data_IF_386633152972
#
_entry.id   IF_386633152972
#
_cell.length_a   1.000
_cell.length_b   1.000
_cell.length_c   1.000
_cell.angle_alpha   90.00
_cell.angle_beta   90.00
_cell.angle_gamma   90.00
#
_symmetry.space_group_name_H-M   'P 1'
#
loop_
_entity.id
_entity.type
_entity.pdbx_description
1 polymer ?
#
# COMPACT_ATOMS: atom_id res chain seq x y z
N UNK A 1 17.75 -33.95 -3.28
CA UNK A 1 17.46 -32.65 -2.96
C UNK A 1 15.90 -31.85 -3.19
N UNK A 2 14.88 -32.44 -2.71
CA UNK A 2 14.06 -31.79 -3.40
C UNK A 2 13.54 -30.44 -3.54
N UNK A 3 14.01 -29.39 -4.75
CA UNK A 3 13.44 -28.25 -4.70
C UNK A 3 12.23 -27.91 -4.33
N UNK A 4 12.10 -26.86 -3.57
CA UNK A 4 10.36 -26.70 -2.79
C UNK A 4 10.18 -25.80 -4.02
N UNK A 5 8.91 -26.06 -4.32
CA UNK A 5 8.20 -25.62 -5.59
C UNK A 5 8.76 -24.59 -6.37
N UNK A 6 9.62 -25.04 -7.44
CA UNK A 6 9.73 -24.09 -8.47
C UNK A 6 8.88 -24.28 -9.95
N UNK A 7 8.19 -22.67 -10.19
CA UNK A 7 6.75 -23.04 -11.23
C UNK A 7 8.31 -22.96 -12.91
N UNK A 8 8.05 -23.76 -13.43
CA UNK A 8 8.82 -23.73 -14.30
C UNK A 8 7.96 -24.17 -15.70
N UNK A 9 8.03 -23.32 -16.71
CA UNK A 9 7.45 -23.69 -18.12
C UNK A 9 8.21 -24.40 -18.78
N UNK A 10 7.80 -25.48 -19.65
CA UNK A 10 8.46 -26.70 -20.42
C UNK A 10 8.42 -25.43 -22.21
N UNK A 11 9.66 -26.18 -22.69
CA UNK A 11 9.33 -25.83 -24.18
C UNK A 11 8.25 -26.24 -25.28
N UNK A 12 7.45 -27.15 -24.32
CA UNK A 12 5.81 -27.01 -24.93
C UNK A 12 4.74 -26.07 -24.59
N UNK A 13 5.11 -25.86 -23.47
CA UNK A 13 4.23 -25.23 -22.30
C UNK A 13 4.92 -23.96 -21.98
N UNK A 14 5.29 -22.69 -22.38
CA UNK A 14 6.21 -21.61 -21.98
C UNK A 14 5.19 -20.74 -20.78
N UNK A 15 5.43 -20.48 -19.73
CA UNK A 15 5.44 -20.02 -18.91
C UNK A 15 5.96 -18.37 -18.63
N UNK A 16 4.76 -17.81 -18.94
CA UNK A 16 5.39 -16.32 -18.53
C UNK A 16 5.10 -15.95 -17.42
N UNK A 17 6.35 -15.57 -16.56
CA UNK A 17 6.41 -14.87 -15.45
C UNK A 17 5.46 -13.88 -14.98
N UNK A 18 5.15 -12.96 -16.28
CA UNK A 18 4.60 -11.77 -16.04
C UNK A 18 5.41 -10.82 -15.08
N UNK A 19 6.79 -10.33 -15.00
CA UNK A 19 7.50 -9.51 -14.86
C UNK A 19 7.80 -8.38 -15.71
N UNK A 20 8.19 -7.71 -14.68
CA UNK A 20 7.90 -5.77 -15.49
C UNK A 20 9.82 -5.88 -15.26
N UNK A 21 10.09 -5.03 -16.18
CA UNK A 21 12.12 -4.66 -16.26
C UNK A 21 12.38 -4.36 -14.95
N UNK A 22 13.99 -4.78 -15.65
CA UNK A 22 14.64 -4.57 -13.86
C UNK A 22 14.94 -3.21 -13.55
N UNK A 23 14.89 -2.74 -12.83
CA UNK A 23 14.40 -1.11 -12.47
C UNK A 23 14.35 -1.21 -10.94
N UNK A 24 14.57 0.18 -10.19
CA UNK A 24 14.95 0.51 -8.89
C UNK A 24 13.40 0.89 -8.49
N UNK A 25 12.62 -0.26 -7.71
CA UNK A 25 11.58 -0.74 -7.41
C UNK A 25 11.47 -0.10 -5.57
N UNK A 26 12.62 0.83 -5.27
CA UNK A 26 12.90 0.76 -3.89
C UNK A 26 13.86 0.31 -2.75
N UNK A 27 14.86 -0.58 -3.24
CA UNK A 27 15.60 -1.23 -2.62
C UNK A 27 17.03 -0.51 -3.04
N UNK A 28 17.54 -1.30 -1.94
CA UNK A 28 19.32 -1.80 -2.63
C UNK A 28 20.23 -2.22 -3.90
N UNK A 29 19.08 -3.10 -4.14
CA UNK A 29 19.67 -3.41 -5.66
C UNK A 29 17.99 -3.09 -6.43
N UNK A 30 18.53 -3.33 -7.95
CA UNK A 30 17.71 -2.80 -8.90
C UNK A 30 16.64 -4.49 -8.81
N UNK A 31 15.21 -4.38 -9.14
CA UNK A 31 14.45 -5.39 -9.07
C UNK A 31 13.49 -5.71 -10.16
N UNK A 32 13.20 -7.15 -10.79
CA UNK A 32 11.71 -6.85 -11.79
C UNK A 32 10.43 -7.11 -10.88
N UNK A 33 9.84 -6.28 -11.00
CA UNK A 33 8.29 -6.60 -10.12
C UNK A 33 7.92 -7.53 -11.00
N UNK A 34 6.82 -8.26 -10.25
CA UNK A 34 5.61 -9.18 -10.43
C UNK A 34 4.47 -8.35 -10.30
N UNK A 35 4.22 -8.71 -11.90
CA UNK A 35 2.63 -7.73 -12.38
C UNK A 35 1.15 -8.56 -12.03
N UNK A 36 0.28 -7.54 -12.15
CA UNK A 36 -0.90 -8.67 -11.42
C UNK A 36 -1.04 -10.08 -12.43
N UNK A 37 -1.40 -10.99 -11.64
CA UNK A 37 -1.45 -12.50 -12.19
C UNK A 37 -0.40 -12.68 -12.12
N UNK A 38 0.35 -12.27 -12.16
CA UNK A 38 1.85 -13.64 -12.02
C UNK A 38 1.70 -14.43 -11.45
N UNK A 39 2.29 -16.04 -12.04
CA UNK A 39 2.04 -17.08 -11.37
C UNK A 39 3.20 -16.82 -10.51
N UNK A 40 4.18 -16.20 -10.38
CA UNK A 40 4.74 -15.97 -8.91
C UNK A 40 4.62 -15.54 -7.83
N UNK A 41 3.09 -14.97 -7.87
CA UNK A 41 2.07 -14.32 -6.74
C UNK A 41 2.14 -15.99 -5.99
N UNK A 42 2.18 -15.80 -4.35
CA UNK A 42 1.78 -16.77 -3.53
C UNK A 42 2.23 -18.13 -3.87
N UNK A 43 2.91 -18.55 -4.58
CA UNK A 43 3.06 -19.76 -5.00
C UNK A 43 4.86 -20.19 -4.27
N UNK A 44 5.44 -19.51 -3.47
CA UNK A 44 6.64 -19.80 -2.61
C UNK A 44 6.57 -20.58 -1.29
N UNK A 45 7.34 -20.90 -0.49
CA UNK A 45 7.21 -21.76 0.70
C UNK A 45 7.47 -20.86 1.70
N UNK A 46 6.37 -20.86 2.93
CA UNK A 46 6.09 -20.22 3.87
C UNK A 46 7.06 -20.34 5.11
N UNK A 47 7.83 -21.94 5.13
CA UNK A 47 8.96 -22.38 5.29
C UNK A 47 10.20 -21.44 6.11
N UNK A 48 10.54 -20.62 4.59
CA UNK A 48 11.39 -19.65 4.64
C UNK A 48 11.17 -18.33 5.44
N UNK A 49 10.24 -18.34 6.53
CA UNK A 49 9.91 -17.45 7.42
C UNK A 49 10.41 -17.19 8.08
N UNK A 50 10.61 -18.49 9.29
CA UNK A 50 11.31 -19.30 10.02
C UNK A 50 12.92 -19.57 9.93
N UNK A 51 13.44 -20.17 11.30
CA UNK A 51 14.98 -20.67 11.28
C UNK A 51 14.69 -22.00 10.33
N UNK A 52 16.00 -21.80 9.31
CA UNK A 52 17.01 -21.47 9.57
C UNK A 52 17.13 -20.06 8.68
N UNK A 53 16.68 -19.96 8.00
CA UNK A 53 16.59 -19.12 6.83
C UNK A 53 16.30 -17.27 7.05
N UNK A 54 15.12 -17.66 8.07
CA UNK A 54 14.32 -16.15 9.05
C UNK A 54 14.08 -14.98 7.53
N UNK A 55 13.79 -15.13 6.52
CA UNK A 55 13.86 -14.64 5.81
C UNK A 55 12.69 -13.25 5.55
N UNK A 56 12.45 -13.16 6.61
CA UNK A 56 11.45 -12.15 6.81
C UNK A 56 10.76 -10.77 5.91
N UNK A 57 11.78 -10.28 5.16
CA UNK A 57 11.39 -9.48 4.59
C UNK A 57 11.94 -9.23 2.90
N UNK A 58 11.17 -8.93 1.95
CA UNK A 58 12.15 -9.08 0.42
C UNK A 58 13.23 -8.25 0.07
N UNK A 59 13.87 -8.27 -0.78
CA UNK A 59 14.97 -7.32 -1.40
C UNK A 59 14.89 -5.82 -0.99
N UNK A 60 13.60 -5.20 -1.02
CA UNK A 60 13.18 -3.77 -0.60
C UNK A 60 13.04 -3.73 0.87
N UNK A 61 12.85 -4.78 1.81
CA UNK A 61 13.31 -4.12 3.29
C UNK A 61 11.70 -4.45 3.54
N UNK A 62 10.67 -4.42 2.28
CA UNK A 62 9.03 -4.50 2.84
C UNK A 62 8.95 -6.55 3.44
N UNK A 63 7.68 -6.33 3.98
CA UNK A 63 7.40 -7.80 4.24
C UNK A 63 7.11 -8.94 3.09
N UNK A 64 7.84 -10.07 3.59
CA UNK A 64 8.29 -10.89 3.07
C UNK A 64 6.71 -12.41 2.50
N UNK A 65 5.86 -11.82 3.19
CA UNK A 65 4.69 -12.39 3.54
C UNK A 65 3.07 -11.51 3.19
N UNK A 66 2.89 -11.14 2.23
CA UNK A 66 1.82 -10.12 2.22
C UNK A 66 0.28 -10.61 1.60
N UNK A 67 0.63 -11.87 0.57
CA UNK A 67 -0.31 -12.70 0.51
C UNK A 67 -0.62 -13.85 1.65
N UNK A 68 -1.62 -15.16 0.91
CA UNK A 68 -1.29 -16.50 1.28
C UNK A 68 -0.40 -17.45 2.04
N UNK A 69 0.19 -16.77 0.95
CA UNK A 69 2.14 -17.66 1.24
C UNK A 69 2.99 -16.55 0.50
N UNK A 70 4.10 -16.91 0.69
CA UNK A 70 5.12 -15.91 -0.02
C UNK A 70 5.65 -16.30 -1.41
N UNK A 71 6.36 -14.89 -2.20
CA UNK A 71 6.31 -14.78 -3.60
C UNK A 71 7.59 -15.45 -4.01
N UNK A 72 7.72 -16.09 -4.88
CA UNK A 72 9.01 -16.72 -5.74
C UNK A 72 9.77 -15.34 -6.10
N UNK A 73 10.71 -15.26 -5.88
CA UNK A 73 11.63 -13.90 -6.34
C UNK A 73 12.32 -13.57 -5.48
N UNK A 74 12.52 -12.24 -5.67
CA UNK A 74 13.22 -11.02 -5.31
C UNK A 74 12.27 -10.26 -4.13
N UNK A 75 11.24 -10.22 -4.88
CA UNK A 75 10.21 -9.20 -4.30
C UNK A 75 8.68 -9.66 -4.22
N UNK A 76 8.60 -9.44 -3.14
CA UNK A 76 6.75 -9.77 -2.81
C UNK A 76 5.91 -8.48 -3.30
N UNK A 77 5.35 -8.89 -3.88
CA UNK A 77 3.40 -8.40 -4.30
C UNK A 77 2.97 -8.05 -2.70
N UNK A 78 3.13 -6.54 -3.25
CA UNK A 78 2.27 -5.93 -1.69
C UNK A 78 1.06 -6.21 -1.77
N UNK A 79 0.20 -7.07 -1.79
CA UNK A 79 -1.59 -6.50 -1.38
C UNK A 79 -1.73 -5.69 -0.35
N UNK A 80 -2.36 -4.22 -0.22
CA UNK A 80 -3.02 -3.49 0.42
C UNK A 80 -3.97 -4.49 1.54
N UNK A 81 -3.34 -4.70 2.84
CA UNK A 81 -4.36 -4.66 3.39
C UNK A 81 -4.82 -3.73 3.93
N UNK A 82 -6.37 -4.19 4.27
CA UNK A 82 -7.48 -3.07 4.16
C UNK A 82 -7.23 -3.00 5.97
N UNK A 83 -6.61 -2.24 6.13
CA UNK A 83 -6.30 -1.27 7.34
C UNK A 83 -7.61 -0.47 7.57
N UNK A 84 -8.53 -0.68 8.45
CA UNK A 84 -9.49 0.41 8.58
C UNK A 84 -8.81 1.36 8.77
N UNK A 85 -9.21 2.32 8.15
CA UNK A 85 -9.15 3.78 8.50
C UNK A 85 -9.41 4.09 9.61
N UNK A 86 -8.69 4.81 10.56
CA UNK A 86 -8.56 5.19 12.11
C UNK A 86 -8.66 7.02 11.93
N UNK A 87 -9.46 7.70 12.07
CA UNK A 87 -9.14 8.94 12.49
C UNK A 87 -8.18 9.16 14.14
N UNK A 88 -7.22 9.31 14.09
CA UNK A 88 -6.52 9.46 15.10
C UNK A 88 -6.77 10.50 15.95
N UNK A 89 -6.79 12.04 15.40
CA UNK A 89 -6.38 13.30 15.85
C UNK A 89 -7.66 14.32 14.53
N UNK A 90 -8.61 15.11 14.79
CA UNK A 90 -8.75 16.10 13.93
C UNK A 90 -8.30 17.47 15.43
N UNK A 91 -7.29 18.19 14.57
CA UNK A 91 -6.45 19.07 15.07
C UNK A 91 -6.73 20.60 14.67
N UNK A 92 -7.65 21.32 15.52
CA UNK A 92 -6.85 23.02 15.07
C UNK A 92 -6.46 23.43 15.21
N UNK A 93 -5.52 23.71 13.90
CA UNK A 93 -4.42 24.95 13.81
C UNK A 93 -4.74 26.64 14.15
N UNK A 94 -2.99 27.14 14.83
CA UNK A 94 -3.27 28.10 15.10
C UNK A 94 -3.75 29.51 14.74
N UNK A 95 -3.42 28.99 12.88
CA UNK A 95 -3.63 29.62 11.71
C UNK A 95 -5.29 29.34 11.43
N UNK A 96 -6.11 28.96 12.42
CA UNK A 96 -7.48 28.42 11.79
C UNK A 96 -7.86 27.36 10.74
N UNK A 97 -6.32 26.69 10.20
CA UNK A 97 -6.24 24.89 9.39
C UNK A 97 -7.01 23.95 10.16
N UNK A 98 -7.14 23.19 9.44
CA UNK A 98 -7.71 21.91 10.26
C UNK A 98 -6.64 20.62 9.92
N UNK A 99 -5.91 20.19 10.83
CA UNK A 99 -5.25 18.75 10.05
C UNK A 99 -6.20 17.44 10.81
N UNK A 100 -5.99 16.74 9.83
CA UNK A 100 -6.41 15.61 9.89
C UNK A 100 -5.35 14.54 9.99
N UNK A 101 -5.12 13.79 11.39
CA UNK A 101 -4.83 12.63 11.64
C UNK A 101 -5.30 11.34 11.45
N UNK A 102 -5.04 10.26 10.83
CA UNK A 102 -5.21 8.64 10.69
C UNK A 102 -4.36 8.08 10.47
N UNK A 103 -4.84 6.82 10.75
CA UNK A 103 -3.79 5.52 10.11
C UNK A 103 -4.23 4.84 9.19
N UNK A 104 -3.58 4.41 8.29
CA UNK A 104 -3.57 3.43 7.24
C UNK A 104 -2.87 2.81 7.09
N UNK A 105 -2.95 1.83 5.21
CA UNK A 105 -1.96 0.97 5.17
C UNK A 105 -0.42 1.70 4.49
N UNK A 106 0.85 1.14 5.11
CA UNK A 106 2.12 1.98 5.11
C UNK A 106 2.37 2.34 3.76
N UNK A 107 3.08 3.05 3.77
CA UNK A 107 3.31 3.10 2.01
C UNK A 107 1.96 3.31 0.44
N UNK A 108 1.00 3.66 1.36
CA UNK A 108 0.07 3.65 0.27
C UNK A 108 -0.64 4.95 -0.04
N UNK A 109 -1.28 5.48 -1.20
CA UNK A 109 -1.69 6.75 -0.83
C UNK A 109 -3.45 6.22 -0.46
N UNK A 110 -3.61 8.46 0.24
CA UNK A 110 -4.87 8.13 0.89
C UNK A 110 -5.53 9.98 0.05
N UNK A 111 -6.74 9.69 -0.36
CA UNK A 111 -7.19 10.94 -1.13
C UNK A 111 -8.34 11.74 0.17
N UNK A 112 -8.27 12.96 0.71
CA UNK A 112 -9.17 13.53 1.31
C UNK A 112 -10.10 14.31 0.34
N UNK A 113 -11.11 14.48 1.01
CA UNK A 113 -12.73 14.99 0.38
C UNK A 113 -12.98 15.57 0.95
N UNK A 114 -14.01 16.53 0.81
CA UNK A 114 -14.44 17.54 1.98
C UNK A 114 -16.27 17.68 0.76
N UNK A 115 -17.05 18.12 1.58
CA UNK A 115 -18.33 19.23 1.62
C UNK A 115 -18.91 19.86 2.80
N UNK A 116 -19.99 20.20 2.24
CA UNK A 116 -20.42 21.39 2.89
C UNK A 116 -21.92 20.38 3.27
N UNK A 117 -22.57 19.99 2.56
CA UNK A 117 -23.43 19.30 3.10
C UNK A 117 -23.08 17.45 2.91
N UNK A 118 -23.84 16.62 3.83
CA UNK A 118 -24.15 15.39 3.62
C UNK A 118 -25.16 14.49 3.23
N UNK A 119 -26.04 15.62 2.40
CA UNK A 119 -26.86 15.32 1.87
C UNK A 119 -26.82 14.26 0.45
N UNK A 120 -25.40 14.91 -0.56
CA UNK A 120 -25.71 14.55 -1.79
C UNK A 120 -25.11 13.10 -1.78
N UNK A 121 -24.94 12.28 -2.93
CA UNK A 121 -24.05 11.04 -2.59
C UNK A 121 -22.39 11.96 -2.93
N UNK A 122 -22.10 10.83 -2.43
CA UNK A 122 -20.34 10.90 -2.06
C UNK A 122 -19.38 11.27 -3.46
N UNK A 123 -19.82 11.16 -4.42
CA UNK A 123 -19.62 11.44 -6.17
C UNK A 123 -19.58 13.17 -6.13
N UNK A 124 -20.29 13.76 -5.37
CA UNK A 124 -19.90 15.25 -5.66
C UNK A 124 -19.26 16.08 -4.47
N UNK A 125 -18.34 15.34 -3.58
CA UNK A 125 -17.20 15.81 -2.98
C UNK A 125 -16.26 16.59 -3.39
N UNK A 126 -15.88 17.97 -2.83
CA UNK A 126 -14.46 18.52 -3.26
C UNK A 126 -13.04 17.52 -2.99
N UNK A 127 -12.47 17.04 -4.12
CA UNK A 127 -11.06 16.72 -3.83
C UNK A 127 -9.91 17.78 -3.08
N UNK A 128 -9.72 17.50 -2.11
CA UNK A 128 -9.01 18.31 -1.22
C UNK A 128 -7.29 18.24 -1.58
N UNK A 129 -6.88 17.00 -1.63
CA UNK A 129 -5.28 16.82 -2.10
C UNK A 129 -5.31 15.08 -1.62
N UNK A 130 -4.12 14.69 -1.69
CA UNK A 130 -3.64 13.42 -0.87
C UNK A 130 -2.90 13.73 1.00
N UNK A 131 -3.35 12.88 1.20
CA UNK A 131 -2.59 12.98 2.53
C UNK A 131 -1.23 12.14 2.50
N UNK A 132 -0.33 12.91 3.48
CA UNK A 132 1.12 12.44 3.68
C UNK A 132 1.08 11.63 4.53
N UNK A 133 2.20 10.40 4.13
CA UNK A 133 2.51 9.92 5.45
C UNK A 133 4.25 10.17 6.53
N UNK A 134 3.79 10.46 7.46
CA UNK A 134 4.85 11.25 8.62
C UNK A 134 5.32 9.86 9.21
N UNK A 135 5.15 8.55 9.17
CA UNK A 135 5.56 7.20 9.56
C UNK A 135 4.93 6.26 9.03
N UNK A 136 5.27 5.21 8.57
CA UNK A 136 4.82 4.13 8.50
C UNK A 136 3.85 3.64 9.25
N UNK A 137 2.19 3.88 8.06
CA UNK A 137 1.22 3.87 8.79
C UNK A 137 0.51 4.98 9.28
N UNK A 138 0.64 5.83 9.34
CA UNK A 138 0.07 7.18 10.18
C UNK A 138 0.30 8.34 8.94
N UNK A 139 -0.70 9.00 8.59
CA UNK A 139 -0.58 9.98 7.78
C UNK A 139 -1.79 11.39 8.20
N UNK A 140 -0.60 12.47 7.78
CA UNK A 140 -1.48 13.40 7.77
C UNK A 140 -1.90 14.01 6.65
N UNK A 141 -2.76 15.32 6.82
CA UNK A 141 -3.76 16.11 5.88
C UNK A 141 -3.83 17.63 6.81
N UNK A 142 -3.42 18.76 6.01
CA UNK A 142 -3.79 20.00 6.37
C UNK A 142 -4.67 20.51 5.28
N UNK A 143 -6.07 21.26 5.71
CA UNK A 143 -6.72 21.79 5.72
C UNK A 143 -6.72 23.50 5.66
N UNK A 144 -6.57 23.82 4.97
CA UNK A 144 -5.96 25.31 5.02
C UNK A 144 -7.17 26.24 4.60
N UNK A 145 -8.45 25.60 4.11
CA UNK A 145 -9.68 26.63 4.09
C UNK A 145 -10.75 26.51 4.81
N UNK A 146 -10.98 26.14 6.29
CA UNK A 146 -11.70 25.70 7.39
C UNK A 146 -12.07 26.91 7.67
N UNK A 147 -11.21 28.69 7.64
CA UNK A 147 -12.40 29.64 7.96
C UNK A 147 -12.78 30.42 6.51
N UNK A 148 -12.91 29.47 5.71
CA UNK A 148 -13.99 30.19 4.78
C UNK A 148 -15.22 29.15 4.57
N UNK A 149 -15.04 27.58 5.38
CA UNK A 149 -16.27 27.05 5.57
C UNK A 149 -16.57 26.93 6.80
N UNK A 150 -17.80 27.38 7.81
CA UNK A 150 -17.84 27.27 9.19
C UNK A 150 -18.21 25.84 9.39
N UNK A 151 -19.13 24.95 8.20
CA UNK A 151 -19.05 23.57 8.45
C UNK A 151 -19.05 22.65 7.10
N UNK A 152 -18.13 21.84 7.72
CA UNK A 152 -17.22 21.09 6.84
C UNK A 152 -17.22 19.90 7.02
N UNK A 153 -17.22 18.70 6.17
CA UNK A 153 -17.18 17.04 6.32
C UNK A 153 -16.23 16.77 5.45
N UNK A 154 -15.78 15.28 6.10
CA UNK A 154 -14.10 15.11 5.57
C UNK A 154 -14.37 13.61 5.45
N UNK A 155 -14.07 13.30 4.11
CA UNK A 155 -13.88 11.90 3.45
C UNK A 155 -12.33 11.42 3.83
N UNK A 156 -12.06 10.16 3.50
CA UNK A 156 -10.53 9.75 3.66
C UNK A 156 -10.86 8.20 2.45
N UNK A 157 -10.11 7.98 1.66
CA UNK A 157 -10.45 6.80 0.73
C UNK A 157 -8.66 6.66 0.26
N UNK A 158 -8.12 5.40 0.60
CA UNK A 158 -7.41 4.29 -0.16
C UNK A 158 -7.97 4.41 -1.59
N UNK A 159 -7.30 4.47 -2.45
CA UNK A 159 -7.63 3.62 -4.09
C UNK A 159 -8.23 2.56 -3.90
#
# INVERSE_FOLDING_TARGET
MKCHYSMAGSTNAPLNPLLGPLTNNGGPTLTMALLPGSPAIDAGDDGLLSAPYNLTTDQRGLPRKAGAHVDIGALEFQVPTSTPIYLTSPAPLANGALQLAFTNVPYSTSRVWASTDLSPPSSNWTVLGQAFEVAPGEFQFTDPQTTNNPQRFYRVSSP
#
